data_IF_094128828096
#
_entry.id   IF_094128828096
#
_cell.length_a   1.000
_cell.length_b   1.000
_cell.length_c   1.000
_cell.angle_alpha   90.00
_cell.angle_beta   90.00
_cell.angle_gamma   90.00
#
_symmetry.space_group_name_H-M   'P 1'
#
loop_
_entity.id
_entity.type
_entity.pdbx_description
1 polymer ?
#
# COMPACT_ATOMS: atom_id res chain seq x y z
N UNK A 1 -6.52 11.59 0.57
CA UNK A 1 -5.64 10.26 0.33
C UNK A 1 -4.74 10.37 1.48
N UNK A 2 -3.89 11.10 1.57
CA UNK A 2 -2.93 10.95 2.84
C UNK A 2 -3.33 10.38 4.28
N UNK A 3 -4.76 10.52 4.48
CA UNK A 3 -5.21 10.56 5.41
C UNK A 3 -5.34 8.81 5.55
N UNK A 4 -5.90 8.51 4.49
CA UNK A 4 -6.66 6.91 3.89
C UNK A 4 -5.08 6.26 4.64
N UNK A 5 -4.29 6.52 3.61
CA UNK A 5 -2.84 5.43 3.34
C UNK A 5 -2.12 5.98 4.82
N UNK A 6 -2.22 7.09 5.77
CA UNK A 6 -1.75 7.09 7.01
C UNK A 6 -2.42 5.81 8.26
N UNK A 7 -3.53 5.43 7.37
CA UNK A 7 -4.43 4.28 8.63
C UNK A 7 -3.94 3.34 8.45
N UNK A 8 -3.33 3.09 6.91
CA UNK A 8 -2.60 1.39 6.65
C UNK A 8 -1.37 1.26 7.13
N UNK A 9 -0.78 1.85 7.90
CA UNK A 9 0.31 1.91 8.43
C UNK A 9 0.60 0.54 9.30
N UNK A 10 1.85 -0.16 9.03
CA UNK A 10 1.97 -1.31 9.30
C UNK A 10 0.90 -2.68 8.70
N UNK A 11 0.38 -1.97 7.92
CA UNK A 11 -0.06 -3.12 7.11
C UNK A 11 0.02 -3.00 5.30
N UNK A 12 -0.03 -4.44 4.56
CA UNK A 12 0.46 -4.72 3.63
C UNK A 12 -0.54 -4.16 2.77
N UNK A 13 0.12 -3.04 1.54
CA UNK A 13 -1.26 -2.76 0.32
C UNK A 13 -0.46 -2.80 -0.68
N UNK A 14 -1.38 -2.62 -1.75
CA UNK A 14 -0.81 -2.62 -3.03
C UNK A 14 -1.07 -0.61 -3.78
N UNK A 15 -0.27 -0.53 -4.29
CA UNK A 15 -0.62 0.55 -4.66
C UNK A 15 -0.32 1.18 -6.49
N UNK A 16 -0.90 1.59 -6.81
CA UNK A 16 -0.44 2.21 -8.37
C UNK A 16 0.12 3.08 -8.54
N UNK A 17 1.31 3.86 -9.39
CA UNK A 17 1.26 4.76 -9.44
C UNK A 17 1.19 4.85 -11.54
N UNK A 18 1.86 6.01 -11.88
CA UNK A 18 1.38 6.83 -13.35
C UNK A 18 2.66 6.27 -13.39
N UNK A 19 4.19 6.01 -13.04
CA UNK A 19 5.11 5.03 -13.80
C UNK A 19 4.86 3.81 -13.95
N UNK A 20 3.96 2.89 -13.43
CA UNK A 20 4.59 1.51 -13.50
C UNK A 20 3.11 0.77 -13.22
N UNK A 21 2.93 0.04 -14.70
CA UNK A 21 1.79 -0.42 -15.23
C UNK A 21 1.01 -1.68 -13.78
N UNK A 22 1.78 -2.07 -13.24
CA UNK A 22 2.20 -3.30 -12.08
C UNK A 22 1.79 -2.34 -10.69
N UNK A 23 1.06 -2.99 -9.56
CA UNK A 23 1.24 -2.24 -8.10
C UNK A 23 2.16 -2.34 -7.62
N UNK A 24 2.96 -1.69 -6.82
CA UNK A 24 3.61 -1.96 -6.03
C UNK A 24 2.94 -1.76 -4.59
N UNK A 25 3.31 -3.41 -4.20
CA UNK A 25 3.02 -4.26 -2.84
C UNK A 25 4.34 -3.82 -1.82
N UNK A 26 3.92 -3.35 -0.45
CA UNK A 26 4.54 -4.25 0.84
C UNK A 26 3.72 -3.51 1.94
N UNK A 27 4.42 -3.11 2.67
CA UNK A 27 3.95 -3.05 4.45
C UNK A 27 4.37 -0.97 3.98
N UNK A 28 3.26 -0.45 4.63
CA UNK A 28 3.45 0.69 4.80
C UNK A 28 4.07 1.20 6.33
N UNK A 29 5.71 1.57 5.96
CA UNK A 29 6.07 2.31 7.47
C UNK A 29 5.89 3.44 7.26
N UNK A 30 6.03 4.19 6.94
CA UNK A 30 5.85 6.00 6.85
C UNK A 30 4.86 6.30 5.61
N UNK A 31 3.91 7.80 6.37
CA UNK A 31 3.51 8.39 5.05
C UNK A 31 3.79 9.89 5.57
N UNK A 32 4.26 10.71 4.71
CA UNK A 32 4.59 11.85 4.82
C UNK A 32 3.71 12.56 3.52
N UNK A 33 3.76 13.87 3.32
CA UNK A 33 2.42 15.01 2.59
C UNK A 33 3.24 14.03 0.99
N UNK A 34 4.49 14.18 0.90
CA UNK A 34 5.18 14.57 -0.20
C UNK A 34 5.54 13.13 -0.76
N UNK A 35 5.81 12.19 0.46
CA UNK A 35 5.96 10.42 -0.19
C UNK A 35 5.48 9.86 0.96
N UNK A 36 6.01 8.52 0.67
CA UNK A 36 5.20 7.29 1.58
C UNK A 36 6.46 6.19 1.38
N UNK A 37 6.51 5.50 2.73
CA UNK A 37 7.95 4.98 2.66
C UNK A 37 7.27 3.05 2.60
N UNK A 38 7.66 2.12 1.80
CA UNK A 38 6.96 0.76 1.78
C UNK A 38 8.01 0.01 1.81
N UNK A 39 7.53 -1.31 3.02
CA UNK A 39 8.82 -1.99 3.23
C UNK A 39 8.61 -3.34 2.36
N UNK A 40 9.20 -3.25 0.80
CA UNK A 40 9.27 -4.19 -0.09
C UNK A 40 10.45 -5.41 0.14
N UNK A 41 10.46 -6.80 0.67
CA UNK A 41 11.05 -7.60 0.55
C UNK A 41 12.07 -6.90 1.64
N UNK A 42 11.88 -6.18 2.52
CA UNK A 42 12.57 -5.29 3.61
C UNK A 42 13.52 -4.56 3.09
N UNK A 43 13.13 -4.18 1.97
CA UNK A 43 13.91 -2.76 1.55
C UNK A 43 13.03 -2.16 1.79
N UNK A 44 13.41 -0.80 1.95
CA UNK A 44 12.77 0.51 2.21
C UNK A 44 12.68 1.42 0.57
N UNK A 45 11.36 1.58 0.66
CA UNK A 45 11.40 2.19 -1.09
C UNK A 45 10.18 3.14 -0.63
N UNK A 46 10.80 4.59 -1.15
CA UNK A 46 9.67 5.50 -1.29
C UNK A 46 9.37 5.99 -2.70
N UNK A 47 7.82 6.52 -2.87
CA UNK A 47 6.97 6.70 -3.66
C UNK A 47 6.62 8.01 -3.32
N UNK A 48 6.86 8.82 -4.70
CA UNK A 48 6.37 9.91 -4.55
C UNK A 48 4.69 9.84 -3.88
N UNK A 49 4.08 10.58 -3.30
CA UNK A 49 2.77 10.41 -2.94
C UNK A 49 2.11 11.25 -4.85
N UNK A 50 2.49 12.09 -5.52
CA UNK A 50 1.96 13.10 -6.30
C UNK A 50 1.88 11.99 -7.70
N UNK A 51 2.30 10.86 -7.51
CA UNK A 51 2.31 9.77 -8.83
C UNK A 51 1.66 8.39 -8.41
N UNK A 52 0.63 8.54 -7.44
CA UNK A 52 0.22 7.80 -6.68
C UNK A 52 -1.15 7.83 -7.37
N UNK A 53 -1.98 6.75 -8.07
CA UNK A 53 -2.99 6.92 -8.67
C UNK A 53 -4.70 6.25 -8.09
N UNK A 54 -3.65 5.30 -7.18
CA UNK A 54 -4.71 4.47 -6.68
C UNK A 54 -4.12 3.70 -5.72
N UNK A 55 -4.95 2.86 -4.37
CA UNK A 55 -4.07 2.15 -3.55
C UNK A 55 -5.30 1.24 -2.78
N UNK A 56 -4.81 0.02 -2.32
CA UNK A 56 -6.27 -0.69 -1.42
C UNK A 56 -5.12 -1.49 -0.55
N UNK A 57 -5.74 -2.11 0.55
CA UNK A 57 -5.08 -3.07 1.23
C UNK A 57 -4.98 -4.32 0.31
N UNK A 58 -4.12 -5.05 0.47
CA UNK A 58 -3.63 -6.15 -0.39
C UNK A 58 -4.82 -7.39 0.11
N UNK A 59 -4.47 -8.32 -1.04
CA UNK A 59 -6.02 -9.25 -0.73
C UNK A 59 -5.44 -9.59 0.79
N UNK A 60 -3.96 -9.98 0.91
CA UNK A 60 -3.89 -11.02 2.40
C UNK A 60 -4.27 -10.32 3.41
N UNK A 61 -4.41 -8.96 3.23
CA UNK A 61 -4.91 -8.59 4.51
C UNK A 61 -6.23 -8.46 4.76
N UNK A 62 -6.73 -8.12 3.48
CA UNK A 62 -8.29 -8.30 3.43
C UNK A 62 -8.87 -9.91 3.97
N UNK A 63 -8.22 -10.43 3.21
CA UNK A 63 -8.53 -11.98 2.61
C UNK A 63 -8.43 -12.80 4.01
N UNK A 64 -7.69 -12.24 5.23
CA UNK A 64 -7.70 -13.18 6.51
C UNK A 64 -9.28 -13.22 6.81
N UNK A 65 -10.09 -12.32 6.01
CA UNK A 65 -11.26 -11.99 6.73
C UNK A 65 -12.54 -12.83 5.68
N UNK A 66 -11.96 -12.96 4.82
CA UNK A 66 -12.57 -13.66 4.05
C UNK A 66 -12.61 -15.04 3.84
N UNK A 67 -11.20 -15.36 4.33
CA UNK A 67 -11.39 -16.76 4.27
C UNK A 67 -12.77 -17.48 4.10
N UNK A 68 -13.39 -16.80 4.97
CA UNK A 68 -14.30 -16.72 5.31
C UNK A 68 -15.68 -16.96 4.26
N UNK A 69 -15.47 -16.57 3.35
CA UNK A 69 -16.38 -16.81 2.73
C UNK A 69 -16.45 -17.52 1.65
N UNK A 70 -16.00 -17.67 2.14
CA UNK A 70 -16.51 -18.69 1.19
C UNK A 70 -16.73 -19.04 1.33
N UNK A 71 -16.65 -19.16 1.21
CA UNK A 71 -17.16 -19.09 1.08
C UNK A 71 -18.56 -19.61 0.91
#
# INVERSE_FOLDING_TARGET
MIQKLSEFRGREVEIWTTENVEPWMGIVKEVQVDFIVLMIDELETYLSTGNIVAFRLSEEEQGGNKGTDEE
#
